data_IF_613105359215
#
_entry.id   IF_613105359215
#
_cell.length_a   1.000
_cell.length_b   1.000
_cell.length_c   1.000
_cell.angle_alpha   90.00
_cell.angle_beta   90.00
_cell.angle_gamma   90.00
#
_symmetry.space_group_name_H-M   'P 1'
#
loop_
_entity.id
_entity.type
_entity.pdbx_description
1 polymer ?
#
# COMPACT_ATOMS: atom_id res chain seq x y z
N UNK A 1 3.80 -18.18 -10.55
CA UNK A 1 2.97 -18.48 -9.23
C UNK A 1 3.04 -17.11 -8.47
N UNK A 2 4.81 -16.54 -8.30
CA UNK A 2 4.76 -15.05 -7.69
C UNK A 2 3.92 -13.89 -8.56
N UNK A 3 4.23 -13.91 -10.13
CA UNK A 3 2.96 -13.15 -10.68
C UNK A 3 1.51 -12.60 -10.27
N UNK A 4 1.31 -14.32 -10.32
CA UNK A 4 -0.23 -14.48 -10.07
C UNK A 4 -0.76 -13.97 -8.36
N UNK A 5 0.36 -14.25 -7.71
CA UNK A 5 -0.14 -13.78 -6.30
C UNK A 5 -0.24 -12.53 -6.36
N UNK A 6 0.61 -11.77 -7.14
CA UNK A 6 0.74 -10.83 -7.17
C UNK A 6 -0.33 -9.63 -7.76
N UNK A 7 -1.13 -10.57 -9.11
CA UNK A 7 -2.19 -9.90 -9.18
C UNK A 7 -3.54 -9.87 -8.13
N UNK A 8 -3.68 -10.88 -7.49
CA UNK A 8 -4.72 -11.40 -6.58
C UNK A 8 -4.78 -10.28 -5.38
N UNK A 9 -2.89 -9.99 -4.79
CA UNK A 9 -2.76 -9.38 -4.19
C UNK A 9 -3.26 -7.55 -4.83
N UNK A 10 -3.10 -7.35 -5.89
CA UNK A 10 -3.48 -5.85 -6.36
C UNK A 10 -5.30 -5.87 -6.02
N UNK A 11 -5.93 -7.28 -6.36
CA UNK A 11 -7.39 -6.96 -6.62
C UNK A 11 -7.96 -6.80 -4.71
N UNK A 12 -7.42 -7.63 -4.02
CA UNK A 12 -7.54 -7.07 -2.68
C UNK A 12 -7.58 -5.87 -2.28
N UNK A 13 -5.87 -5.46 -2.21
CA UNK A 13 -5.89 -4.21 -2.08
C UNK A 13 -6.41 -3.21 -2.43
N UNK A 14 -7.10 -3.29 -4.03
CA UNK A 14 -7.82 -2.33 -4.20
C UNK A 14 -9.40 -1.99 -3.51
N UNK A 15 -10.02 -2.93 -2.70
CA UNK A 15 -10.90 -3.02 -1.84
C UNK A 15 -10.59 -1.76 -0.74
N UNK A 16 -9.62 -1.84 -0.46
CA UNK A 16 -9.33 -0.48 0.34
C UNK A 16 -9.11 0.93 -0.15
N UNK A 17 -9.50 1.01 -1.03
CA UNK A 17 -9.33 2.44 -1.76
C UNK A 17 -11.28 2.84 -2.08
N UNK A 18 -11.95 1.52 -2.37
CA UNK A 18 -13.23 1.59 -2.44
C UNK A 18 -13.97 2.18 -1.03
N UNK A 19 -13.86 0.92 -0.36
CA UNK A 19 -14.10 1.15 1.58
C UNK A 19 -13.94 2.67 2.21
N UNK A 20 -12.49 3.01 1.48
CA UNK A 20 -12.10 3.99 2.43
C UNK A 20 -13.22 5.48 1.87
N UNK A 21 -13.30 5.43 0.73
CA UNK A 21 -14.27 6.22 0.09
C UNK A 21 -15.69 6.03 0.57
N UNK A 22 -15.96 4.94 0.97
CA UNK A 22 -17.30 4.54 1.53
C UNK A 22 -17.33 4.96 2.98
N UNK A 23 -16.36 5.09 3.72
CA UNK A 23 -16.73 5.26 5.10
C UNK A 23 -16.57 6.62 5.39
N UNK A 24 -15.42 7.19 4.48
CA UNK A 24 -14.99 8.86 4.06
C UNK A 24 -17.38 9.54 3.62
N UNK A 25 -17.06 8.78 2.79
CA UNK A 25 -18.05 9.53 2.32
C UNK A 25 -19.61 9.70 3.30
N UNK A 26 -19.79 8.69 4.29
CA UNK A 26 -20.72 8.22 5.19
C UNK A 26 -20.09 8.94 6.12
N UNK A 27 -19.46 9.98 6.48
CA UNK A 27 -19.19 11.07 7.34
C UNK A 27 -17.93 10.13 8.37
N UNK A 28 -17.66 9.09 7.83
CA UNK A 28 -16.40 8.42 9.04
C UNK A 28 -15.15 9.35 9.21
N UNK A 29 -14.78 8.97 10.68
CA UNK A 29 -13.35 9.68 10.72
C UNK A 29 -12.46 8.77 10.10
N UNK A 30 -11.81 9.56 8.91
CA UNK A 30 -10.23 8.80 8.91
C UNK A 30 -8.89 8.42 9.68
N UNK A 31 -8.95 8.67 10.84
CA UNK A 31 -8.23 8.19 12.04
C UNK A 31 -8.76 7.13 12.73
N UNK A 32 -10.31 7.08 12.73
CA UNK A 32 -10.74 5.72 12.70
C UNK A 32 -10.72 4.53 11.78
N UNK A 33 -10.61 5.24 10.34
CA UNK A 33 -10.22 4.37 9.11
C UNK A 33 -8.97 3.25 9.20
N UNK A 34 -8.05 4.60 9.34
CA UNK A 34 -6.54 3.95 9.51
C UNK A 34 -6.42 3.56 10.69
N UNK A 35 -6.60 3.51 11.91
CA UNK A 35 -6.63 2.66 13.26
C UNK A 35 -6.93 0.70 12.99
N UNK A 36 -8.27 1.54 12.92
CA UNK A 36 -9.28 -0.03 13.31
C UNK A 36 -8.41 -0.78 11.88
N UNK A 37 -8.20 -0.55 10.74
CA UNK A 37 -7.48 -1.82 9.80
C UNK A 37 -6.27 -2.54 10.47
N UNK A 38 -5.53 -1.69 10.75
CA UNK A 38 -4.32 -2.57 11.54
C UNK A 38 -4.52 -3.06 12.61
N UNK A 39 -5.14 -2.02 13.90
CA UNK A 39 -6.14 -3.13 15.10
C UNK A 39 -6.77 -4.67 14.91
N UNK A 40 -7.67 -4.51 13.79
CA UNK A 40 -8.68 -5.84 13.38
C UNK A 40 -7.07 -6.67 12.39
N UNK A 41 -6.40 -6.26 11.78
CA UNK A 41 -5.36 -7.08 10.97
C UNK A 41 -4.82 -8.06 12.36
N UNK A 42 -4.37 -7.42 13.46
CA UNK A 42 -3.19 -7.89 14.45
C UNK A 42 -3.58 -9.32 15.22
N UNK A 43 -5.09 -9.78 15.74
CA UNK A 43 -5.77 -10.71 15.74
C UNK A 43 -5.44 -11.64 14.87
N UNK A 44 -5.87 -11.67 13.54
CA UNK A 44 -5.76 -12.43 12.26
C UNK A 44 -4.22 -12.82 12.38
N UNK A 45 -3.13 -12.14 12.29
CA UNK A 45 -1.80 -12.60 11.57
C UNK A 45 -1.45 -13.47 13.63
N UNK A 46 -1.84 -12.61 14.91
CA UNK A 46 -1.26 -13.46 15.99
C UNK A 46 -1.96 -15.38 15.66
N UNK A 47 -3.01 -15.44 15.64
CA UNK A 47 -4.06 -16.69 15.11
C UNK A 47 -3.21 -17.76 14.26
N UNK A 48 -2.86 -16.68 13.16
CA UNK A 48 -2.24 -17.26 11.88
C UNK A 48 -0.63 -17.87 12.80
N UNK A 49 0.04 -17.05 13.42
CA UNK A 49 1.34 -17.51 13.59
C UNK A 49 1.62 -18.43 14.84
N UNK A 50 0.32 -18.41 15.81
CA UNK A 50 0.00 -19.45 16.66
C UNK A 50 -0.11 -20.85 16.24
N UNK A 51 -1.06 -20.85 15.11
CA UNK A 51 -1.58 -22.25 14.58
C UNK A 51 -0.84 -22.90 13.61
N UNK A 52 0.48 -22.18 12.92
CA UNK A 52 1.22 -22.66 11.68
C UNK A 52 2.46 -23.15 12.56
N UNK A 53 2.56 -24.51 12.27
CA UNK A 53 3.38 -25.84 13.20
C UNK A 53 5.01 -24.75 13.11
N UNK A 54 5.25 -24.11 12.00
CA UNK A 54 6.49 -23.64 11.99
C UNK A 54 6.52 -22.17 12.55
N UNK A 55 5.76 -21.32 12.92
CA UNK A 55 5.97 -20.32 13.54
C UNK A 55 5.78 -20.15 15.00
N UNK A 56 6.56 -19.25 15.04
CA UNK A 56 6.83 -19.33 16.72
C UNK A 56 7.20 -17.77 17.57
N UNK A 57 5.80 -17.60 18.17
CA UNK A 57 5.86 -16.10 19.16
C UNK A 57 7.10 -15.88 19.65
N UNK A 58 8.20 -16.86 19.82
CA UNK A 58 8.74 -16.06 21.14
C UNK A 58 9.61 -15.72 20.32
N UNK A 59 9.88 -16.66 18.97
CA UNK A 59 11.14 -16.02 18.07
C UNK A 59 10.81 -14.78 17.70
N UNK A 60 9.53 -14.11 17.04
CA UNK A 60 9.01 -12.58 16.58
C UNK A 60 9.49 -11.79 17.66
N UNK A 61 9.27 -12.27 18.88
CA UNK A 61 9.64 -11.39 20.05
C UNK A 61 11.15 -10.67 20.32
N UNK A 62 11.42 -12.27 20.05
CA UNK A 62 13.27 -12.50 20.36
C UNK A 62 13.79 -10.93 19.44
N UNK A 63 13.42 -11.30 17.69
CA UNK A 63 13.68 -10.66 16.66
C UNK A 63 13.38 -9.07 16.87
N UNK A 64 12.08 -8.61 17.40
CA UNK A 64 12.51 -7.54 17.51
C UNK A 64 12.80 -6.96 19.44
N UNK A 65 13.07 -7.34 19.84
CA UNK A 65 13.47 -7.18 20.84
C UNK A 65 15.63 -6.63 20.61
N UNK A 66 16.10 -7.61 19.83
CA UNK A 66 17.75 -7.71 19.46
C UNK A 66 18.36 -6.43 18.69
N UNK A 67 16.95 -6.11 17.68
CA UNK A 67 16.94 -4.92 16.89
C UNK A 67 15.62 -3.59 16.64
N UNK A 68 15.00 -3.63 18.05
CA UNK A 68 13.83 -2.96 18.32
C UNK A 68 13.78 -1.20 17.72
N UNK A 69 14.75 -0.78 17.29
CA UNK A 69 14.71 0.74 17.10
C UNK A 69 14.52 0.64 15.54
N UNK A 70 15.17 -0.36 14.87
CA UNK A 70 15.29 -0.92 13.09
C UNK A 70 13.58 -1.46 13.13
N UNK A 71 13.75 -2.02 13.85
CA UNK A 71 11.65 -2.90 13.37
C UNK A 71 10.72 -2.00 13.94
N UNK A 72 10.67 -1.24 15.02
CA UNK A 72 9.75 0.20 15.34
C UNK A 72 10.04 1.50 14.20
N UNK A 73 10.86 1.84 14.00
CA UNK A 73 10.96 2.80 12.95
C UNK A 73 10.66 2.52 11.46
N UNK A 74 11.06 1.48 11.25
CA UNK A 74 10.59 1.23 9.72
C UNK A 74 9.66 0.16 9.77
N UNK A 75 8.97 -0.30 10.82
CA UNK A 75 7.03 -0.19 10.61
C UNK A 75 6.27 1.10 10.71
N UNK A 76 6.50 1.70 11.63
CA UNK A 76 6.17 2.92 10.99
C UNK A 76 6.08 3.73 9.77
N UNK A 77 7.14 3.90 9.25
CA UNK A 77 7.05 3.58 7.85
C UNK A 77 6.48 3.35 7.05
N UNK A 78 6.59 1.96 7.01
CA UNK A 78 5.98 0.66 5.84
C UNK A 78 4.69 1.09 6.07
N UNK A 79 3.80 1.03 8.08
CA UNK A 79 2.25 1.33 7.97
C UNK A 79 1.80 1.92 8.31
N UNK A 80 2.15 3.39 9.23
CA UNK A 80 2.03 4.50 9.78
C UNK A 80 2.32 5.38 8.84
N UNK A 81 2.97 5.42 8.81
CA UNK A 81 3.53 7.07 7.26
C UNK A 81 3.07 6.73 6.19
N UNK A 82 2.48 5.27 5.84
CA UNK A 82 1.91 4.92 5.01
C UNK A 82 0.21 5.26 4.37
N UNK A 83 -0.34 4.00 5.62
CA UNK A 83 -1.72 4.59 5.48
C UNK A 83 -2.05 5.39 6.28
N UNK A 84 -1.96 6.01 7.48
CA UNK A 84 -2.52 7.67 7.85
C UNK A 84 -2.77 8.35 6.86
N UNK A 85 -1.97 9.05 5.78
CA UNK A 85 -2.09 10.26 4.49
C UNK A 85 -2.85 9.18 3.35
N UNK A 86 -2.89 8.21 2.98
CA UNK A 86 -3.86 7.75 2.61
C UNK A 86 -5.37 7.71 3.00
N UNK A 87 -5.93 7.22 4.46
CA UNK A 87 -7.03 7.52 4.64
C UNK A 87 -7.40 9.14 5.07
N UNK A 88 -6.40 9.50 5.27
CA UNK A 88 -6.68 10.96 4.71
C UNK A 88 -7.04 11.68 3.84
N UNK A 89 -6.34 11.55 2.70
CA UNK A 89 -6.69 11.47 1.43
C UNK A 89 -7.98 11.12 1.03
N UNK A 90 -8.38 10.15 1.50
CA UNK A 90 -9.98 9.37 0.98
C UNK A 90 -10.89 10.09 1.81
N UNK A 91 -10.64 11.31 2.75
CA UNK A 91 -11.43 12.16 3.09
C UNK A 91 -11.63 13.59 1.95
N UNK A 92 -10.86 13.29 1.26
CA UNK A 92 -10.86 14.60 -0.18
C UNK A 92 -10.69 14.41 -1.18
N UNK A 93 -10.56 13.17 -1.33
CA UNK A 93 -10.81 12.96 -2.85
C UNK A 93 -11.19 11.59 -3.09
N UNK A 94 -12.34 11.08 -4.60
CA UNK A 94 -12.28 9.80 -4.45
C UNK A 94 -11.54 8.82 -4.77
N UNK A 95 -11.96 7.52 -4.03
CA UNK A 95 -10.72 6.29 -3.75
C UNK A 95 -9.97 5.92 -5.06
N UNK A 96 -10.67 6.01 -6.48
CA UNK A 96 -10.13 5.95 -7.79
C UNK A 96 -8.83 6.63 -8.14
N UNK A 97 -8.95 8.13 -7.82
CA UNK A 97 -8.11 8.83 -7.97
C UNK A 97 -7.13 8.76 -7.07
N UNK A 98 -7.34 8.49 -5.40
CA UNK A 98 -6.45 8.09 -5.07
C UNK A 98 -5.45 6.79 -5.34
N UNK A 99 -6.05 5.89 -5.62
CA UNK A 99 -5.79 4.53 -6.75
C UNK A 99 -5.05 4.91 -7.56
N UNK A 100 -5.22 6.05 -8.50
CA UNK A 100 -4.28 6.51 -9.58
C UNK A 100 -2.92 7.29 -9.26
N UNK A 101 -2.93 8.16 -8.40
CA UNK A 101 -2.17 8.50 -7.57
C UNK A 101 -1.21 8.39 -7.01
N UNK A 102 -1.64 6.79 -6.34
CA UNK A 102 -0.53 5.60 -5.49
C UNK A 102 0.31 5.06 -6.62
N UNK A 103 -0.43 4.91 -7.77
CA UNK A 103 1.26 4.35 -8.93
C UNK A 103 2.68 4.91 -8.77
N UNK A 104 2.65 6.63 -8.39
CA UNK A 104 3.64 7.03 -7.89
C UNK A 104 4.76 5.99 -7.30
N UNK A 105 4.22 5.37 -6.55
CA UNK A 105 4.80 4.21 -5.50
C UNK A 105 6.07 3.39 -6.64
N UNK A 106 5.37 3.24 -7.54
CA UNK A 106 6.18 2.30 -8.85
C UNK A 106 7.21 3.00 -8.94
N UNK A 107 7.06 4.27 -9.41
CA UNK A 107 8.70 5.29 -9.66
C UNK A 107 9.65 4.96 -8.23
N UNK A 108 8.69 5.54 -6.96
CA UNK A 108 9.24 5.37 -5.90
C UNK A 108 9.85 4.19 -5.03
N UNK A 109 9.34 3.16 -5.25
CA UNK A 109 10.54 2.13 -5.58
C UNK A 109 10.96 1.77 -6.45
N UNK A 110 11.18 1.89 -8.11
CA UNK A 110 12.38 2.02 -8.41
C UNK A 110 13.42 3.33 -8.15
N UNK A 111 12.91 4.08 -7.99
CA UNK A 111 14.19 5.27 -7.61
C UNK A 111 15.16 4.61 -6.33
N UNK A 112 14.07 4.50 -5.64
CA UNK A 112 14.75 3.96 -3.93
C UNK A 112 15.86 2.55 -4.35
N UNK A 113 15.17 1.78 -4.54
CA UNK A 113 15.95 0.83 -5.33
C UNK A 113 17.68 0.85 -4.84
N UNK A 114 18.39 1.39 -5.66
CA UNK A 114 20.26 2.24 -5.78
C UNK A 114 20.26 2.00 -4.79
N UNK A 115 19.54 3.22 -3.47
CA UNK A 115 20.07 3.56 -2.37
C UNK A 115 20.26 2.70 -1.56
N UNK A 116 19.05 2.09 -1.78
CA UNK A 116 18.72 0.55 -0.59
C UNK A 116 19.85 -0.43 -0.77
N UNK A 117 20.25 -0.43 -1.90
CA UNK A 117 21.38 -1.90 -2.27
C UNK A 117 22.73 -1.97 -1.86
N UNK A 118 23.35 -2.67 -0.87
CA UNK A 118 24.69 -2.39 -0.31
C UNK A 118 25.59 -3.08 -1.27
N UNK A 119 25.24 -4.04 -2.13
CA UNK A 119 25.71 -4.62 -3.12
C UNK A 119 26.07 -3.85 -4.35
N UNK A 120 27.29 -3.16 -4.98
CA UNK A 120 27.82 -2.39 -5.74
C UNK A 120 26.90 -2.86 -6.90
N UNK A 121 27.47 -4.09 -7.38
CA UNK A 121 27.33 -5.09 -8.76
C UNK A 121 25.60 -5.00 -8.71
N UNK A 122 24.76 -5.61 -7.99
CA UNK A 122 23.55 -5.60 -7.34
C UNK A 122 23.06 -3.72 -7.89
N UNK A 123 23.85 -2.64 -7.34
CA UNK A 123 23.12 -1.41 -6.99
C UNK A 123 23.27 -1.15 -8.38
N UNK A 124 24.20 -1.02 -9.41
CA UNK A 124 24.39 -0.67 -10.98
C UNK A 124 23.56 -1.72 -11.77
N UNK A 125 22.69 -2.40 -11.41
CA UNK A 125 21.41 -3.34 -12.22
C UNK A 125 20.27 -2.91 -11.41
N UNK A 126 20.11 -2.11 -10.63
CA UNK A 126 18.93 -1.31 -10.07
C UNK A 126 18.73 -0.10 -10.57
N UNK A 127 19.66 0.94 -11.34
CA UNK A 127 19.92 2.00 -11.84
C UNK A 127 18.64 1.96 -13.12
N UNK A 128 17.88 3.12 -12.57
CA UNK A 128 16.61 3.18 -14.01
C UNK A 128 17.41 3.49 -15.15
N UNK A 129 17.17 2.16 -16.18
CA UNK A 129 17.75 2.47 -17.87
C UNK A 129 16.27 3.69 -18.63
N UNK A 130 16.87 4.21 -19.36
CA UNK A 130 16.85 5.21 -20.15
C UNK A 130 14.85 4.67 -20.35
N UNK A 131 14.82 3.10 -20.95
CA UNK A 131 13.51 2.65 -21.33
C UNK A 131 12.52 2.46 -19.83
N UNK A 132 13.16 2.05 -18.71
CA UNK A 132 12.21 2.50 -17.74
C UNK A 132 11.69 4.11 -17.09
N UNK A 133 12.66 5.08 -17.65
CA UNK A 133 12.49 6.50 -17.49
C UNK A 133 11.04 6.65 -18.74
N UNK A 134 11.43 6.39 -19.59
CA UNK A 134 10.27 6.55 -20.81
C UNK A 134 8.73 5.81 -19.85
N UNK A 135 8.71 4.35 -19.32
CA UNK A 135 7.56 3.71 -19.18
C UNK A 135 7.08 4.70 -18.07
N UNK A 136 8.04 4.94 -17.11
CA UNK A 136 7.69 6.09 -15.70
C UNK A 136 6.70 7.71 -16.29
N UNK A 137 7.34 7.81 -17.51
CA UNK A 137 6.93 8.78 -18.59
C UNK A 137 5.55 8.38 -18.58
N UNK A 138 5.26 7.55 -19.02
CA UNK A 138 3.83 7.20 -19.71
C UNK A 138 2.88 6.82 -18.56
N UNK A 139 3.36 6.26 -17.66
CA UNK A 139 2.51 6.25 -16.01
C UNK A 139 2.15 7.85 -15.72
N UNK A 140 3.15 8.52 -15.79
CA UNK A 140 2.96 9.87 -15.06
C UNK A 140 2.31 10.46 -15.83
N UNK A 141 2.36 10.17 -16.96
CA UNK A 141 1.89 11.24 -18.03
C UNK A 141 0.06 10.76 -17.90
N UNK A 142 -0.28 9.54 -17.54
CA UNK A 142 -1.79 8.90 -17.65
C UNK A 142 -2.32 9.72 -15.90
N UNK A 143 -1.20 10.01 -14.96
CA UNK A 143 -2.13 10.01 -13.58
C UNK A 143 -2.24 11.57 -13.76
N UNK A 144 -1.24 12.65 -14.63
CA UNK A 144 -1.55 14.10 -14.44
C UNK A 144 -2.76 14.17 -15.73
N UNK A 145 -3.01 13.18 -16.60
CA UNK A 145 -4.54 13.24 -17.77
C UNK A 145 -5.47 12.89 -16.22
N UNK A 146 -5.58 12.19 -15.67
CA UNK A 146 -6.58 12.04 -14.52
C UNK A 146 -6.77 12.92 -13.56
N UNK A 147 -5.82 13.29 -13.03
CA UNK A 147 -5.78 14.40 -11.59
C UNK A 147 -6.16 16.24 -12.46
N UNK A 148 -5.65 16.47 -13.63
CA UNK A 148 -5.88 17.49 -14.41
C UNK A 148 -7.41 17.63 -14.95
N UNK A 149 -8.12 16.58 -15.26
CA UNK A 149 -9.65 16.58 -15.60
C UNK A 149 -10.32 16.75 -14.47
N UNK A 150 -9.96 16.23 -13.35
CA UNK A 150 -10.65 16.11 -11.97
C UNK A 150 -10.36 17.52 -11.16
N UNK A 151 -9.34 18.09 -11.65
CA UNK A 151 -8.93 19.55 -10.94
C UNK A 151 -10.41 19.78 -11.55
N UNK A 152 -9.94 20.12 -13.08
CA UNK A 152 -11.27 20.98 -13.52
C UNK A 152 -12.83 21.21 -13.15
N UNK A 153 -13.30 19.94 -12.11
CA UNK A 153 -14.70 20.16 -11.61
C UNK A 153 -15.03 19.96 -10.16
N UNK A 154 -13.29 20.41 -9.23
CA UNK A 154 -13.88 20.53 -7.91
C UNK A 154 -12.86 21.46 -7.46
N UNK A 155 -13.00 21.71 -6.29
CA UNK A 155 -12.00 22.89 -5.93
C UNK A 155 -10.84 22.77 -5.56
N UNK A 156 -10.07 23.00 -6.21
CA UNK A 156 -8.24 22.53 -6.48
C UNK A 156 -7.23 22.49 -4.96
N UNK A 157 -7.72 22.98 -3.73
CA UNK A 157 -6.55 22.95 -2.15
C UNK A 157 -7.20 21.31 -2.01
N UNK A 158 -8.70 21.09 -1.83
CA UNK A 158 -8.51 19.71 -1.08
C UNK A 158 -7.93 18.43 -2.00
N UNK A 159 -7.64 18.59 -3.22
CA UNK A 159 -7.36 17.59 -4.09
C UNK A 159 -5.39 17.98 -4.02
N UNK A 160 -4.84 18.72 -4.06
CA UNK A 160 -3.68 19.52 -3.76
C UNK A 160 -2.94 18.51 -2.58
N UNK A 161 -3.71 18.60 -1.25
CA UNK A 161 -3.81 18.41 -0.55
C UNK A 161 -3.40 16.67 0.05
N UNK A 162 -4.97 15.98 -1.02
CA UNK A 162 -4.83 15.02 -1.17
C UNK A 162 -4.02 14.05 -2.12
N UNK A 163 -3.22 14.91 -2.72
CA UNK A 163 -2.26 14.38 -3.75
C UNK A 163 -0.64 14.30 -2.98
N UNK A 164 -0.60 15.47 -2.29
CA UNK A 164 0.67 15.54 -1.57
C UNK A 164 0.70 14.70 -0.01
N UNK A 165 -0.77 13.93 0.07
CA UNK A 165 -0.72 13.04 1.39
C UNK A 165 -0.15 11.80 0.46
N UNK A 166 -0.93 11.48 -0.64
CA UNK A 166 -0.71 10.40 -1.05
C UNK A 166 0.80 9.82 -1.68
N UNK A 167 1.47 11.26 -1.69
CA UNK A 167 2.69 11.13 -2.76
C UNK A 167 3.72 10.62 -1.22
N UNK A 168 3.21 11.17 0.03
CA UNK A 168 4.30 10.82 1.26
C UNK A 168 4.25 9.48 1.37
N UNK A 169 3.10 8.86 1.16
CA UNK A 169 2.53 7.52 1.24
C UNK A 169 2.96 6.43 0.23
N UNK A 170 2.98 7.34 -1.32
CA UNK A 170 3.71 6.28 -2.60
C UNK A 170 5.12 6.36 -1.83
N UNK A 171 5.72 7.16 -1.30
CA UNK A 171 7.79 7.30 -1.21
C UNK A 171 7.81 6.45 0.48
N UNK A 172 7.06 6.32 1.25
CA UNK A 172 6.77 6.02 2.52
C UNK A 172 6.66 4.11 2.32
N UNK A 173 5.77 3.91 1.76
CA UNK A 173 5.25 2.41 1.61
C UNK A 173 6.92 1.42 1.05
N UNK A 174 7.43 1.69 -0.31
CA UNK A 174 8.57 0.74 -0.59
C UNK A 174 9.42 1.07 0.36
N UNK A 175 9.96 2.07 0.84
CA UNK A 175 11.06 3.02 1.85
C UNK A 175 11.20 1.67 2.70
N UNK A 176 9.79 1.68 3.45
CA UNK A 176 9.82 1.07 4.89
C UNK A 176 9.69 -0.61 4.43
N UNK A 177 9.02 -1.08 3.52
CA UNK A 177 9.21 -2.26 3.40
C UNK A 177 10.53 -2.80 2.86
N UNK A 178 11.42 -1.86 2.42
CA UNK A 178 12.65 -3.02 1.94
C UNK A 178 13.36 -2.79 2.66
N UNK A 179 13.22 -1.82 3.86
CA UNK A 179 14.29 -1.72 4.70
C UNK A 179 13.55 -2.78 5.55
N UNK A 180 12.70 -2.69 6.30
CA UNK A 180 12.31 -3.99 7.26
C UNK A 180 12.91 -5.40 6.55
N UNK A 181 12.41 -5.61 4.60
CA UNK A 181 13.34 -6.60 4.34
C UNK A 181 14.53 -6.96 4.92
N UNK A 182 15.14 -6.33 4.30
CA UNK A 182 16.93 -5.85 4.75
C UNK A 182 17.12 -6.08 6.51
N UNK A 183 16.51 -5.32 7.37
CA UNK A 183 16.49 -5.50 8.52
C UNK A 183 16.47 -6.88 8.95
N UNK A 184 15.09 -7.79 8.23
CA UNK A 184 14.60 -9.47 8.77
C UNK A 184 15.88 -10.11 8.19
N UNK A 185 16.39 -9.73 7.38
CA UNK A 185 17.31 -10.58 6.80
C UNK A 185 18.77 -10.53 7.46
N UNK A 186 18.53 -9.44 8.31
CA UNK A 186 20.29 -9.31 9.01
C UNK A 186 20.00 -9.74 10.57
N UNK A 187 18.70 -10.16 10.90
CA UNK A 187 18.46 -10.58 12.35
C UNK A 187 18.31 -11.51 12.32
N UNK A 188 17.10 -12.64 12.28
CA UNK A 188 16.26 -13.50 12.07
C UNK A 188 15.82 -14.71 11.01
N UNK A 189 15.43 -13.61 9.87
CA UNK A 189 15.03 -13.75 8.67
C UNK A 189 13.69 -15.04 8.38
N UNK A 190 12.91 -13.93 9.65
CA UNK A 190 11.49 -14.19 10.31
C UNK A 190 10.30 -14.85 8.86
N UNK A 191 9.80 -15.77 8.25
CA UNK A 191 8.76 -15.83 7.78
C UNK A 191 8.06 -14.80 7.19
N UNK A 192 6.81 -14.88 6.52
CA UNK A 192 6.24 -13.59 5.60
C UNK A 192 5.04 -13.49 6.63
N UNK A 193 4.43 -14.35 7.64
CA UNK A 193 3.49 -13.94 8.40
C UNK A 193 3.90 -13.26 9.63
N UNK A 194 4.93 -14.11 10.54
CA UNK A 194 5.87 -13.16 11.34
C UNK A 194 6.57 -12.28 11.64
N UNK A 195 6.89 -11.76 9.82
CA UNK A 195 7.26 -10.38 9.81
C UNK A 195 6.20 -9.65 9.58
N UNK A 196 4.96 -9.96 9.09
CA UNK A 196 4.19 -8.85 9.05
C UNK A 196 3.43 -8.62 10.82
N UNK A 197 3.37 -9.94 11.57
CA UNK A 197 2.55 -9.86 12.87
C UNK A 197 3.88 -9.12 13.47
N UNK A 198 5.27 -8.98 13.71
CA UNK A 198 6.16 -7.94 14.02
C UNK A 198 6.23 -6.98 13.97
N UNK A 199 5.84 -6.14 12.61
CA UNK A 199 5.83 -4.71 12.02
C UNK A 199 4.34 -4.27 12.45
N UNK A 200 3.17 -5.38 12.80
CA UNK A 200 2.44 -5.01 13.62
C UNK A 200 2.13 -4.68 14.87
N UNK A 201 2.82 -5.18 15.37
CA UNK A 201 3.53 -5.21 17.21
C UNK A 201 4.00 -3.68 17.68
N UNK A 202 4.75 -3.75 16.47
CA UNK A 202 6.12 -2.53 16.38
C UNK A 202 5.59 -1.60 16.28
N UNK A 203 4.17 -1.29 15.57
CA UNK A 203 3.59 0.10 14.52
C UNK A 203 2.04 0.09 15.78
N UNK A 204 2.12 -0.69 16.44
CA UNK A 204 1.08 -0.60 17.08
C UNK A 204 0.55 0.59 18.42
N UNK A 205 1.37 1.36 18.52
CA UNK A 205 1.33 2.39 19.80
C UNK A 205 0.81 3.37 18.57
N UNK A 206 1.71 3.56 17.53
CA UNK A 206 0.33 4.65 16.87
C UNK A 206 -0.79 4.64 16.26
N UNK A 207 -1.25 2.86 15.91
CA UNK A 207 -2.87 2.83 16.17
C UNK A 207 -3.43 3.10 17.31
N UNK A 208 -3.12 3.32 18.66
CA UNK A 208 -3.32 3.43 19.96
C UNK A 208 -3.63 5.18 19.95
N UNK A 209 -2.43 5.38 19.82
CA UNK A 209 -2.67 6.86 19.24
C UNK A 209 -3.56 7.54 18.35
N UNK A 210 -4.17 6.78 16.83
CA UNK A 210 -4.95 7.52 16.32
C UNK A 210 -6.16 7.39 16.65
N UNK A 211 -6.52 6.28 17.39
CA UNK A 211 -8.00 5.79 17.93
C UNK A 211 -7.82 6.97 19.19
N UNK A 212 -7.02 7.05 20.05
CA UNK A 212 -7.25 7.66 21.09
C UNK A 212 -7.46 9.66 20.46
N UNK A 213 -7.10 9.88 19.35
CA UNK A 213 -7.35 11.07 18.82
C UNK A 213 -8.41 11.18 18.18
N UNK A 214 -9.07 10.16 17.41
CA UNK A 214 -10.36 10.16 16.71
C UNK A 214 -11.59 9.88 17.80
N UNK A 215 -11.36 9.56 19.06
CA UNK A 215 -11.88 9.19 19.93
C UNK A 215 -12.46 10.45 20.34
N UNK A 216 -11.51 11.40 20.81
CA UNK A 216 -11.58 12.83 21.30
C UNK A 216 -12.01 13.37 20.49
N UNK A 217 -11.57 13.75 18.81
CA UNK A 217 -12.13 14.28 17.71
C UNK A 217 -13.89 13.50 17.22
N UNK A 218 -14.05 12.78 17.26
CA UNK A 218 -15.23 12.35 16.57
C UNK A 218 -15.44 11.34 17.53
N UNK A 219 -15.50 10.96 18.89
CA UNK A 219 -16.14 9.88 19.23
C UNK A 219 -16.14 8.37 18.76
N UNK A 220 -16.56 7.55 19.42
CA UNK A 220 -16.74 6.47 18.85
C UNK A 220 -16.95 6.18 17.59
N UNK A 221 -16.53 5.25 17.05
CA UNK A 221 -16.70 5.17 15.30
C UNK A 221 -17.85 4.21 14.95
N UNK A 222 -18.69 5.00 14.14
CA UNK A 222 -20.29 4.25 13.93
C UNK A 222 -20.11 2.94 13.46
N UNK A 223 -20.84 1.44 13.93
CA UNK A 223 -21.25 0.46 13.23
C UNK A 223 -20.77 -0.17 12.10
N UNK A 224 -21.07 0.62 11.34
CA UNK A 224 -21.14 0.77 9.45
C UNK A 224 -19.49 1.13 9.60
N UNK A 225 -18.78 1.78 10.02
CA UNK A 225 -17.81 2.49 10.02
C UNK A 225 -16.44 0.92 10.30
N UNK A 226 -17.20 0.31 11.52
CA UNK A 226 -16.62 -0.75 12.13
C UNK A 226 -16.01 -1.81 11.07
N UNK A 227 -17.21 -2.18 11.01
CA UNK A 227 -17.78 -3.21 9.95
C UNK A 227 -16.84 -3.22 8.72
N UNK A 228 -16.76 -1.93 7.89
CA UNK A 228 -16.09 -1.52 6.60
C UNK A 228 -14.65 -1.92 6.86
N UNK A 229 -14.20 -1.11 8.53
CA UNK A 229 -12.79 -1.42 8.83
C UNK A 229 -12.31 -3.08 8.85
N UNK A 230 -12.94 -3.64 8.91
CA UNK A 230 -12.71 -4.93 9.33
C UNK A 230 -13.15 -5.98 8.17
N UNK A 231 -13.68 -5.29 7.27
CA UNK A 231 -13.99 -6.07 5.61
C UNK A 231 -12.54 -5.68 5.00
N UNK A 232 -12.13 -3.98 4.89
CA UNK A 232 -10.62 -3.52 4.99
C UNK A 232 -9.55 -4.62 5.30
N UNK A 233 -9.44 -4.78 6.70
CA UNK A 233 -8.62 -5.67 7.56
C UNK A 233 -8.59 -7.22 7.01
N UNK A 234 -9.59 -7.68 6.62
CA UNK A 234 -9.29 -8.97 6.19
C UNK A 234 -9.22 -8.84 5.19
N UNK A 235 -9.72 -8.31 3.57
CA UNK A 235 -9.40 -8.64 2.45
C UNK A 235 -8.49 -7.38 1.55
N UNK A 236 -7.63 -6.58 2.35
CA UNK A 236 -6.64 -5.57 1.89
C UNK A 236 -5.35 -5.92 2.96
N UNK A 237 -6.01 -5.95 4.55
CA UNK A 237 -4.80 -6.14 5.25
C UNK A 237 -4.24 -7.76 5.34
N UNK A 238 -5.17 -9.01 5.65
CA UNK A 238 -4.70 -10.01 5.86
C UNK A 238 -3.93 -10.28 3.97
N UNK A 239 -4.95 -10.81 3.57
CA UNK A 239 -5.20 -11.56 2.06
C UNK A 239 -4.16 -10.85 1.48
N UNK A 240 -4.30 -9.87 1.15
CA UNK A 240 -3.56 -8.87 0.31
C UNK A 240 -2.15 -8.56 0.61
N UNK A 241 -1.78 -8.05 1.99
CA UNK A 241 -0.34 -8.25 2.43
C UNK A 241 0.23 -9.71 2.73
N UNK A 242 -0.81 -10.25 3.40
CA UNK A 242 -0.06 -11.38 2.89
C UNK A 242 0.73 -12.33 1.37
N UNK A 243 -0.20 -12.35 0.27
CA UNK A 243 -0.14 -12.36 -0.81
C UNK A 243 1.24 -11.63 -1.84
N UNK A 244 1.24 -10.10 -1.60
CA UNK A 244 2.22 -9.56 -2.03
C UNK A 244 3.29 -9.69 -1.01
N UNK A 245 3.63 -9.99 0.03
CA UNK A 245 4.93 -10.05 1.09
C UNK A 245 5.19 -11.63 0.62
N UNK A 246 4.25 -12.46 0.18
CA UNK A 246 4.41 -14.05 -0.49
C UNK A 246 5.43 -13.54 -1.97
N UNK A 247 4.49 -13.01 -2.37
CA UNK A 247 5.14 -12.70 -3.76
C UNK A 247 6.42 -12.04 -4.00
N UNK A 248 6.74 -11.57 -2.93
CA UNK A 248 8.02 -10.44 -3.26
C UNK A 248 9.12 -11.33 -2.61
N UNK A 249 8.80 -12.15 -1.60
CA UNK A 249 9.70 -12.72 -0.70
C UNK A 249 10.13 -13.99 -1.98
N UNK A 250 9.31 -14.65 -2.21
CA UNK A 250 9.60 -15.41 -3.92
C UNK A 250 10.83 -15.19 -4.76
N UNK A 251 10.64 -14.03 -5.34
CA UNK A 251 11.56 -13.14 -6.03
C UNK A 251 12.70 -12.32 -5.72
N UNK A 252 12.72 -12.31 -4.38
CA UNK A 252 13.43 -10.90 -3.36
C UNK A 252 14.92 -11.06 -3.90
N UNK A 253 15.38 -12.32 -4.48
CA UNK A 253 16.77 -12.22 -5.10
C UNK A 253 17.15 -11.50 -6.48
N UNK A 254 16.18 -11.69 -7.00
CA UNK A 254 15.85 -11.05 -8.26
C UNK A 254 15.22 -9.46 -8.43
N UNK A 255 16.22 -8.64 -8.75
CA UNK A 255 15.77 -7.04 -8.29
C UNK A 255 14.34 -6.72 -10.02
N UNK A 256 14.94 -7.71 -10.94
CA UNK A 256 13.56 -7.19 -12.29
C UNK A 256 12.49 -8.02 -11.35
N UNK A 257 12.21 -8.66 -11.21
CA UNK A 257 11.59 -9.51 -10.83
C UNK A 257 10.75 -9.28 -9.51
N UNK A 258 11.46 -8.58 -9.06
CA UNK A 258 10.75 -7.46 -7.97
C UNK A 258 9.87 -6.31 -8.19
N UNK A 259 11.04 -5.78 -9.10
CA UNK A 259 10.40 -4.46 -9.84
C UNK A 259 9.19 -4.60 -10.14
N UNK A 260 9.13 -5.94 -10.87
CA UNK A 260 7.46 -6.62 -11.60
C UNK A 260 6.85 -6.47 -11.04
N UNK A 261 6.82 -7.51 -9.61
CA UNK A 261 5.47 -7.72 -8.71
C UNK A 261 5.07 -6.32 -8.72
N UNK A 262 5.83 -5.32 -7.98
CA UNK A 262 5.56 -3.78 -6.83
C UNK A 262 4.68 -3.64 -8.02
N UNK A 263 5.19 -3.29 -9.94
CA UNK A 263 4.41 -2.58 -11.06
C UNK A 263 3.10 -3.27 -10.65
N UNK A 264 2.91 -4.82 -10.08
CA UNK A 264 1.23 -5.67 -10.67
C UNK A 264 0.23 -4.33 -9.69
N UNK A 265 0.77 -3.66 -8.80
CA UNK A 265 -0.19 -3.34 -7.80
C UNK A 265 -0.72 -1.93 -8.37
N UNK A 266 -0.34 -1.74 -10.07
CA UNK A 266 -0.81 -0.39 -10.73
C UNK A 266 -2.47 -1.39 -11.11
N UNK A 267 -2.77 -2.36 -11.53
CA UNK A 267 -3.76 -2.82 -11.50
C UNK A 267 -5.00 -2.46 -10.74
N UNK A 268 -4.20 -2.31 -9.35
CA UNK A 268 -4.96 -1.95 -8.07
C UNK A 268 -6.06 -0.09 -8.57
N UNK A 269 -5.80 0.60 -9.43
CA UNK A 269 -6.25 1.28 -10.20
C UNK A 269 -7.39 0.88 -10.98
N UNK A 270 -7.05 -0.33 -12.19
CA UNK A 270 -8.54 -1.04 -13.20
C UNK A 270 -9.72 -1.55 -11.78
N UNK A 271 -9.26 -2.09 -10.92
CA UNK A 271 -9.95 -3.10 -10.20
C UNK A 271 -10.77 -2.02 -9.43
N UNK A 272 -10.12 -0.89 -8.54
CA UNK A 272 -10.79 0.41 -8.02
C UNK A 272 -11.96 1.07 -8.61
N UNK A 273 -11.66 1.42 -9.93
CA UNK A 273 -12.60 1.69 -10.40
C UNK A 273 -13.80 0.73 -10.99
N UNK A 274 -13.24 -0.30 -11.29
CA UNK A 274 -14.65 -1.50 -11.34
C UNK A 274 -15.33 -1.76 -10.18
N UNK A 275 -14.83 -2.00 -9.03
CA UNK A 275 -15.47 -2.36 -7.72
C UNK A 275 -16.25 -0.55 -7.31
N UNK A 276 -15.28 0.42 -7.64
CA UNK A 276 -15.65 1.37 -7.34
C UNK A 276 -17.46 1.98 -8.16
N UNK A 277 -17.31 1.15 -8.91
CA UNK A 277 -19.05 1.24 -9.75
C UNK A 277 -19.97 0.21 -9.35
N UNK A 278 -19.33 -1.02 -8.92
CA UNK A 278 -20.31 -2.03 -8.47
C UNK A 278 -20.79 -1.87 -7.23
N UNK A 279 -19.71 -1.42 -5.84
CA UNK A 279 -20.37 -0.79 -4.86
C UNK A 279 -20.44 -0.09 -3.90
N UNK A 280 -20.06 1.35 -5.24
CA UNK A 280 -20.47 2.79 -4.64
C UNK A 280 -21.37 3.18 -5.87
N UNK A 281 -21.91 3.02 -6.43
CA UNK A 281 -22.41 2.97 -7.50
C UNK A 281 -22.06 4.46 -8.41
N UNK A 282 -20.54 3.94 -8.21
CA UNK A 282 -19.66 5.06 -9.01
C UNK A 282 -20.34 5.57 -10.89
N UNK A 283 -20.55 7.03 -11.44
CA UNK A 283 -20.25 6.96 -12.57
C UNK A 283 -18.94 6.86 -13.15
N UNK A 284 -19.32 6.21 -14.49
CA UNK A 284 -18.67 5.64 -15.57
C UNK A 284 -17.36 6.92 -15.91
N UNK A 285 -16.34 6.48 -15.48
CA UNK A 285 -15.27 7.81 -16.23
C UNK A 285 -15.26 8.52 -17.42
N UNK A 286 -15.44 9.62 -17.35
CA UNK A 286 -15.42 10.37 -18.42
C UNK A 286 -14.53 9.98 -19.49
N UNK A 287 -14.29 10.12 -20.63
CA UNK A 287 -13.34 9.61 -22.08
C UNK A 287 -12.01 10.00 -21.69
N UNK A 288 -11.72 11.08 -21.24
CA UNK A 288 -10.01 11.28 -20.62
C UNK A 288 -9.73 10.61 -19.60
N UNK A 289 -10.31 10.42 -18.61
CA UNK A 289 -10.13 9.57 -17.42
C UNK A 289 -9.95 8.03 -18.06
N UNK A 290 -10.66 7.71 -19.07
CA UNK A 290 -10.55 6.41 -19.28
C UNK A 290 -9.34 6.35 -20.21
N UNK A 291 -8.58 7.66 -21.02
CA UNK A 291 -7.47 7.65 -21.79
C UNK A 291 -6.43 7.43 -20.88
N UNK A 292 -6.28 7.81 -19.60
CA UNK A 292 -4.98 8.40 -18.58
C UNK A 292 -5.10 6.98 -17.76
N UNK A 293 -6.06 6.03 -17.64
CA UNK A 293 -6.33 4.91 -16.71
C UNK A 293 -5.61 3.57 -18.06
N UNK A 294 -6.17 3.83 -19.16
CA UNK A 294 -5.05 2.95 -19.85
C UNK A 294 -3.75 3.08 -20.36
N UNK A 295 -3.29 4.62 -20.28
CA UNK A 295 -1.72 4.73 -19.95
C UNK A 295 -1.49 4.12 -18.62
N UNK A 296 -1.59 4.36 -18.03
CA UNK A 296 -0.95 3.64 -16.45
C UNK A 296 -0.99 2.06 -16.80
N UNK A 297 -2.40 1.54 -16.92
CA UNK A 297 -2.28 0.43 -17.68
C UNK A 297 -0.83 -0.02 -18.72
N UNK A 298 -1.18 0.55 -19.78
CA UNK A 298 -0.32 0.46 -20.51
C UNK A 298 0.94 0.41 -20.37
N UNK A 299 1.53 1.64 -19.11
CA UNK A 299 2.92 1.58 -18.49
C UNK A 299 3.08 0.71 -17.88
N UNK A 300 2.52 0.04 -17.07
CA UNK A 300 2.56 -1.39 -16.32
C UNK A 300 2.92 -3.02 -17.41
N UNK A 301 2.14 -2.53 -18.08
CA UNK A 301 1.86 -3.68 -19.36
C UNK A 301 3.39 -3.89 -19.58
N UNK A 302 4.07 -2.62 -20.19
CA UNK A 302 5.47 -2.24 -20.86
C UNK A 302 6.56 -2.71 -19.64
N UNK A 303 5.95 -2.71 -18.18
CA UNK A 303 6.60 -2.56 -17.13
C UNK A 303 7.35 -4.04 -16.74
N UNK A 304 6.13 -4.51 -17.01
CA UNK A 304 6.27 -6.75 -17.12
C UNK A 304 6.24 -6.65 -18.06
N UNK A 305 6.42 -6.68 -18.88
CA UNK A 305 6.62 -7.58 -20.35
C UNK A 305 8.44 -7.65 -20.46
N UNK A 306 8.88 -6.24 -19.79
CA UNK A 306 10.34 -6.69 -19.65
C UNK A 306 11.13 -7.07 -18.29
N UNK A 307 10.43 -7.50 -17.56
CA UNK A 307 11.38 -8.46 -16.40
C UNK A 307 11.19 -9.84 -16.92
#
# INVERSE_FOLDING_TARGET
>A
MAFLLGILASFFFSVTFVLNQSMASSGGDWLWTASLRFLFMMPFFLIIVIVKRNSQLRFVFHTIKENWKSWFLWSQVAFGLFYIPLCFASSLAPGWLIASTWQITIIAGSVLAPFLESNLSKRKQSRISKQDGFIFSVILLGIVIIELQHMALTNVTPLLVAFIAVLIAAVAYPLGNRKIMIVNHHTANLNTDERILAMLICSLPTWLICSSIGFFRSGMPETAQVASSLLVAFFSGVIATYLFFLSTQMVHTNIRKLATIESLQSLEVVFSVVLGMIVLHDTFPKLLTMVGLGLVVLGVCLKVMRS
#
